data_IF_856044620292
#
_entry.id   IF_856044620292
#
_cell.length_a   1.000
_cell.length_b   1.000
_cell.length_c   1.000
_cell.angle_alpha   90.00
_cell.angle_beta   90.00
_cell.angle_gamma   90.00
#
_symmetry.space_group_name_H-M   'P 1'
#
loop_
_entity.id
_entity.type
_entity.pdbx_description
1 polymer ?
#
# COMPACT_ATOMS: atom_id res chain seq x y z
N UNK A 1 17.26 44.93 58.12
CA UNK A 1 16.47 43.84 59.16
C UNK A 1 16.59 42.47 57.87
N UNK A 2 17.22 41.00 58.38
CA UNK A 2 17.22 40.10 57.18
C UNK A 2 16.27 39.06 58.01
N UNK A 3 16.09 38.42 56.56
CA UNK A 3 14.42 36.81 57.09
C UNK A 3 15.37 36.38 56.27
N UNK A 4 15.81 35.15 57.08
CA UNK A 4 16.59 33.58 56.62
C UNK A 4 15.28 33.10 56.03
N UNK A 5 15.40 32.13 55.20
CA UNK A 5 14.55 31.22 54.21
C UNK A 5 14.31 30.00 55.37
N UNK A 6 13.98 29.51 55.83
CA UNK A 6 13.58 27.90 56.05
C UNK A 6 14.45 27.14 55.51
N UNK A 7 15.56 26.15 56.04
CA UNK A 7 16.07 24.79 55.21
C UNK A 7 15.47 24.09 56.16
N UNK A 8 13.95 23.36 55.02
CA UNK A 8 13.72 22.42 55.89
C UNK A 8 14.44 20.95 56.07
N UNK A 9 14.93 20.96 57.60
CA UNK A 9 15.69 19.74 58.21
C UNK A 9 14.62 18.60 58.08
N UNK A 10 14.33 17.65 56.81
CA UNK A 10 14.07 16.44 56.67
C UNK A 10 14.18 15.64 58.22
N UNK A 11 13.66 15.10 59.47
CA UNK A 11 14.35 14.32 60.53
C UNK A 11 14.77 12.96 59.38
N UNK A 12 16.30 12.83 60.61
CA UNK A 12 16.71 11.80 60.11
C UNK A 12 16.54 10.15 59.84
N UNK A 13 15.07 10.17 60.34
CA UNK A 13 14.70 8.86 59.90
C UNK A 13 14.09 8.61 58.74
N UNK A 14 13.57 10.11 57.91
CA UNK A 14 12.88 10.04 56.51
C UNK A 14 13.98 9.90 55.59
N UNK A 15 15.53 10.61 56.05
CA UNK A 15 16.60 9.83 55.50
C UNK A 15 16.94 8.10 54.92
N UNK A 16 16.71 7.57 56.16
CA UNK A 16 17.61 6.53 56.59
C UNK A 16 16.37 5.31 55.73
N UNK A 17 15.07 5.67 56.04
CA UNK A 17 13.93 5.26 55.02
C UNK A 17 14.26 5.15 53.20
N UNK A 18 14.41 6.66 53.34
CA UNK A 18 14.67 7.09 51.34
C UNK A 18 15.75 6.12 51.09
N UNK A 19 17.11 5.78 52.29
CA UNK A 19 18.41 5.19 51.62
C UNK A 19 17.90 3.56 51.57
N UNK A 20 17.05 3.00 52.36
CA UNK A 20 16.55 2.00 52.40
C UNK A 20 15.73 1.21 51.65
N UNK A 21 14.64 2.41 51.15
CA UNK A 21 14.01 2.13 49.92
C UNK A 21 15.05 2.02 48.37
N UNK A 22 16.50 3.20 48.54
CA UNK A 22 16.71 3.46 47.50
C UNK A 22 17.99 1.71 47.68
N UNK A 23 18.24 1.41 48.19
CA UNK A 23 18.81 0.09 48.48
C UNK A 23 17.77 -0.80 48.08
N UNK A 24 16.67 -0.98 48.22
CA UNK A 24 15.95 -2.39 48.12
C UNK A 24 15.76 -2.16 46.50
N UNK A 25 15.49 -0.83 45.80
CA UNK A 25 15.57 -0.39 44.94
C UNK A 25 16.79 -1.07 43.81
N UNK A 26 17.92 -0.74 44.42
CA UNK A 26 19.00 -1.30 43.76
C UNK A 26 19.44 -2.58 43.87
N UNK A 27 19.26 -3.06 45.03
CA UNK A 27 18.89 -4.63 45.38
C UNK A 27 17.78 -5.26 44.18
N UNK A 28 16.98 -4.59 43.66
CA UNK A 28 15.78 -5.27 42.72
C UNK A 28 16.11 -4.56 41.45
N UNK A 29 17.31 -3.67 40.95
CA UNK A 29 17.59 -3.35 40.15
C UNK A 29 18.94 -4.75 39.76
N UNK A 30 19.65 -4.79 41.00
CA UNK A 30 20.98 -5.59 40.69
C UNK A 30 20.87 -7.20 40.86
N UNK A 31 19.21 -7.63 40.97
CA UNK A 31 19.04 -8.49 40.79
C UNK A 31 18.68 -9.04 39.34
N UNK A 32 19.60 -9.58 39.24
CA UNK A 32 20.20 -10.75 37.79
C UNK A 32 18.37 -10.41 37.22
N UNK A 33 18.19 -10.54 36.18
CA UNK A 33 16.85 -10.45 35.19
C UNK A 33 16.72 -11.64 35.37
N UNK A 34 15.38 -11.17 35.73
CA UNK A 34 14.57 -12.83 36.45
C UNK A 34 14.01 -13.50 35.44
N UNK A 35 14.23 -14.37 34.46
CA UNK A 35 13.47 -14.32 33.35
C UNK A 35 12.39 -16.11 33.40
N UNK A 36 11.40 -15.95 33.02
CA UNK A 36 10.52 -16.95 33.23
C UNK A 36 10.87 -18.63 32.67
N UNK A 37 11.39 -18.18 31.12
CA UNK A 37 11.96 -19.16 30.86
C UNK A 37 13.54 -18.90 30.01
N UNK A 38 14.34 -19.21 30.82
CA UNK A 38 15.78 -18.79 30.06
C UNK A 38 16.13 -19.78 29.21
N UNK A 39 16.80 -19.25 28.34
CA UNK A 39 17.19 -19.80 26.81
C UNK A 39 18.62 -20.93 27.46
N UNK A 40 19.20 -20.44 28.62
CA UNK A 40 20.18 -21.61 28.86
C UNK A 40 20.13 -21.17 30.42
N UNK A 41 19.51 -21.96 31.38
CA UNK A 41 19.18 -21.72 33.14
C UNK A 41 21.19 -21.67 33.16
N UNK A 42 20.58 -20.62 34.52
CA UNK A 42 21.87 -21.04 35.89
C UNK A 42 22.08 -22.05 36.52
N UNK A 43 23.21 -22.34 36.87
CA UNK A 43 23.18 -23.64 37.74
C UNK A 43 22.80 -23.25 38.99
N UNK A 44 23.12 -22.30 39.54
CA UNK A 44 22.39 -21.49 40.74
C UNK A 44 20.70 -21.20 40.93
N UNK A 45 20.18 -20.48 39.88
CA UNK A 45 19.24 -20.30 40.00
C UNK A 45 18.59 -20.73 38.63
N UNK A 46 17.35 -21.26 38.15
CA UNK A 46 17.19 -21.68 37.03
C UNK A 46 16.35 -20.72 36.64
N UNK A 47 15.95 -19.69 37.07
CA UNK A 47 15.04 -18.81 36.42
C UNK A 47 15.97 -17.18 36.13
N UNK A 48 17.23 -17.69 36.06
CA UNK A 48 18.55 -16.93 35.69
C UNK A 48 19.04 -17.07 34.00
N UNK A 49 19.39 -16.48 33.24
CA UNK A 49 20.02 -16.58 32.05
C UNK A 49 21.62 -16.62 32.45
N UNK A 50 22.13 -17.66 31.50
CA UNK A 50 23.23 -18.11 31.66
C UNK A 50 24.09 -17.28 30.62
N UNK A 51 25.33 -15.97 31.12
CA UNK A 51 25.86 -15.31 30.11
C UNK A 51 27.33 -16.23 30.44
N UNK A 52 28.17 -16.69 30.86
CA UNK A 52 29.26 -17.39 31.58
C UNK A 52 29.72 -18.62 31.75
N UNK A 53 30.21 -19.50 31.17
CA UNK A 53 30.60 -20.71 31.63
C UNK A 53 31.56 -20.72 31.73
N UNK A 54 31.42 -21.73 33.09
CA UNK A 54 33.38 -22.16 33.75
C UNK A 54 34.11 -23.72 33.80
N UNK A 55 35.21 -23.19 32.66
CA UNK A 55 35.59 -24.39 32.09
C UNK A 55 36.24 -25.27 33.58
N UNK A 56 36.32 -24.90 34.42
CA UNK A 56 36.84 -25.52 35.62
C UNK A 56 35.63 -26.63 36.59
N UNK A 57 34.63 -25.90 36.57
CA UNK A 57 33.07 -26.22 37.30
C UNK A 57 32.19 -27.13 36.22
N UNK A 58 32.41 -26.85 34.94
CA UNK A 58 32.01 -27.54 33.78
C UNK A 58 30.80 -26.97 34.13
N UNK A 59 30.43 -25.74 34.14
CA UNK A 59 28.92 -25.36 34.51
C UNK A 59 28.60 -24.26 34.24
N UNK A 60 27.49 -23.58 33.87
CA UNK A 60 27.29 -22.28 33.20
C UNK A 60 26.49 -21.54 34.74
N UNK A 61 26.56 -20.50 34.19
CA UNK A 61 25.98 -19.42 35.25
C UNK A 61 25.79 -17.78 34.87
N UNK A 62 25.18 -17.35 35.47
CA UNK A 62 24.74 -15.67 35.08
C UNK A 62 25.85 -15.13 35.47
N UNK A 63 26.21 -13.47 34.86
CA UNK A 63 27.25 -12.90 35.60
C UNK A 63 27.12 -12.49 37.10
N UNK A 64 26.19 -12.24 37.18
CA UNK A 64 26.12 -12.06 39.03
C UNK A 64 26.28 -12.93 39.54
N UNK A 65 25.57 -14.59 39.25
CA UNK A 65 25.73 -15.89 40.20
C UNK A 65 27.35 -16.27 40.19
N UNK A 66 28.40 -16.14 39.12
CA UNK A 66 29.22 -16.33 38.81
C UNK A 66 29.96 -14.98 40.16
N UNK A 67 30.04 -13.83 39.79
CA UNK A 67 30.66 -13.13 41.11
C UNK A 67 30.16 -13.26 42.06
N UNK A 68 29.07 -13.43 42.34
CA UNK A 68 28.54 -12.97 44.15
C UNK A 68 28.29 -14.35 44.40
N UNK A 69 28.08 -15.29 44.04
CA UNK A 69 27.74 -17.10 44.45
C UNK A 69 28.92 -17.39 44.67
N UNK A 70 29.24 -18.26 43.61
CA UNK A 70 30.05 -19.64 43.13
C UNK A 70 31.35 -19.53 42.85
N UNK A 71 31.87 -17.63 42.30
CA UNK A 71 33.11 -17.89 42.19
C UNK A 71 33.94 -16.48 43.11
N UNK A 72 33.38 -16.43 44.14
CA UNK A 72 33.54 -15.13 45.10
C UNK A 72 34.70 -15.74 45.78
N UNK A 73 34.85 -17.25 46.35
CA UNK A 73 36.41 -17.75 46.89
C UNK A 73 37.36 -17.84 46.27
N UNK A 74 38.43 -17.06 46.97
CA UNK A 74 40.29 -17.15 46.77
C UNK A 74 40.24 -18.53 45.77
N UNK A 75 40.17 -19.52 45.54
CA UNK A 75 40.19 -20.37 44.62
C UNK A 75 39.57 -20.75 43.65
N UNK A 76 38.21 -20.50 43.97
CA UNK A 76 37.36 -20.25 42.51
C UNK A 76 37.49 -19.15 41.91
N UNK A 77 37.88 -18.02 41.91
CA UNK A 77 38.01 -16.51 41.41
C UNK A 77 38.95 -17.04 40.60
N UNK A 78 40.10 -17.70 40.58
CA UNK A 78 41.24 -18.33 39.05
C UNK A 78 40.26 -19.17 38.43
N UNK A 79 39.13 -19.74 38.27
CA UNK A 79 38.89 -20.41 37.33
C UNK A 79 38.38 -19.98 36.27
N UNK A 80 39.18 -20.59 34.86
CA UNK A 80 38.85 -19.77 33.64
C UNK A 80 37.57 -20.09 33.00
N UNK A 81 36.73 -18.88 32.51
CA UNK A 81 35.63 -18.22 31.90
C UNK A 81 35.75 -18.23 31.14
N UNK A 82 34.65 -18.07 30.17
CA UNK A 82 34.68 -17.85 28.57
C UNK A 82 33.10 -17.68 28.41
N UNK A 83 32.56 -16.98 27.74
CA UNK A 83 31.00 -16.97 27.21
C UNK A 83 30.44 -18.07 26.69
N UNK A 84 29.08 -18.04 27.40
CA UNK A 84 28.65 -19.34 27.40
C UNK A 84 28.84 -20.05 25.37
N UNK A 85 28.52 -18.67 24.38
CA UNK A 85 28.99 -18.98 23.44
C UNK A 85 30.15 -19.16 22.87
N UNK A 86 30.76 -20.04 23.94
CA UNK A 86 32.45 -19.93 23.43
C UNK A 86 32.90 -21.36 24.11
N UNK A 87 31.19 -22.21 24.39
CA UNK A 87 30.96 -23.44 25.31
C UNK A 87 31.89 -24.31 23.79
N UNK A 88 32.66 -25.55 24.52
CA UNK A 88 32.85 -26.24 23.43
C UNK A 88 31.59 -27.67 23.68
N UNK A 89 31.48 -27.79 22.75
CA UNK A 89 30.36 -28.65 22.10
C UNK A 89 30.62 -29.90 23.26
N UNK A 90 29.18 -30.23 23.55
CA UNK A 90 29.80 -31.57 25.02
C UNK A 90 30.22 -32.67 24.69
N UNK A 91 31.03 -32.77 25.91
CA UNK A 91 31.78 -34.51 26.18
C UNK A 91 30.57 -35.45 24.95
N UNK A 92 31.63 -36.09 24.20
CA UNK A 92 30.69 -37.07 23.10
C UNK A 92 29.72 -38.08 23.96
N UNK A 93 28.72 -38.53 23.76
CA UNK A 93 28.03 -39.33 24.81
C UNK A 93 28.23 -41.15 24.52
N UNK A 94 28.44 -41.56 25.85
CA UNK A 94 29.10 -42.76 25.81
C UNK A 94 27.77 -44.19 24.59
N UNK A 95 28.21 -44.79 24.19
CA UNK A 95 27.76 -45.92 23.49
C UNK A 95 26.50 -46.45 24.07
N UNK A 96 25.71 -46.45 23.58
CA UNK A 96 24.60 -47.57 24.06
C UNK A 96 25.13 -48.93 24.61
N UNK A 97 25.84 -49.68 23.74
CA UNK A 97 25.94 -50.87 23.83
C UNK A 97 26.92 -51.26 24.41
N UNK A 98 27.71 -50.04 24.87
CA UNK A 98 29.36 -50.08 25.57
C UNK A 98 29.66 -48.73 26.25
N UNK A 99 28.82 -48.65 27.59
CA UNK A 99 28.91 -47.50 28.16
C UNK A 99 30.12 -46.99 28.58
N UNK A 100 31.46 -47.99 28.88
CA UNK A 100 32.62 -47.80 29.11
C UNK A 100 33.53 -46.71 28.13
N UNK A 101 32.86 -46.62 26.91
CA UNK A 101 33.30 -46.05 25.55
C UNK A 101 32.58 -45.02 25.08
N UNK A 102 33.06 -43.99 24.44
CA UNK A 102 32.58 -42.67 24.00
C UNK A 102 32.04 -43.23 22.52
N UNK A 103 31.17 -42.84 21.94
CA UNK A 103 30.37 -42.89 21.15
C UNK A 103 31.49 -42.14 19.72
N UNK A 104 31.90 -42.58 18.80
CA UNK A 104 32.63 -42.16 17.63
C UNK A 104 32.07 -42.07 16.07
N UNK A 105 30.70 -42.60 16.50
CA UNK A 105 30.12 -42.88 14.92
C UNK A 105 28.76 -42.82 14.91
N UNK A 106 28.02 -42.05 14.46
CA UNK A 106 26.64 -42.01 14.22
C UNK A 106 26.03 -43.16 12.32
N UNK A 107 25.48 -43.90 13.04
CA UNK A 107 24.12 -44.41 12.17
C UNK A 107 23.38 -43.86 11.57
N UNK A 108 23.56 -43.47 9.92
CA UNK A 108 22.32 -42.45 9.09
C UNK A 108 21.27 -42.91 8.87
N UNK A 109 21.40 -44.55 8.79
CA UNK A 109 19.75 -45.26 8.65
C UNK A 109 19.14 -45.27 9.49
N UNK A 110 19.15 -45.53 11.15
CA UNK A 110 18.36 -45.18 12.21
C UNK A 110 18.11 -43.58 12.67
N UNK A 111 19.40 -42.60 12.04
CA UNK A 111 18.85 -41.37 12.16
C UNK A 111 17.89 -40.97 11.17
N UNK A 112 17.48 -41.06 9.88
CA UNK A 112 16.71 -41.07 8.84
C UNK A 112 15.44 -41.59 8.68
N UNK A 113 15.18 -42.52 9.93
CA UNK A 113 14.00 -43.27 10.42
C UNK A 113 12.45 -42.60 9.88
N UNK A 114 12.48 -42.66 8.33
CA UNK A 114 11.42 -42.67 7.48
C UNK A 114 10.96 -44.01 7.31
N UNK A 115 12.06 -44.62 7.32
CA UNK A 115 12.48 -46.00 6.30
C UNK A 115 11.66 -47.25 7.43
N UNK A 116 10.71 -47.60 6.60
CA UNK A 116 9.50 -48.99 6.99
C UNK A 116 10.23 -49.81 7.59
N UNK A 117 11.16 -50.23 7.47
CA UNK A 117 11.71 -51.41 7.92
C UNK A 117 13.21 -51.04 8.90
N UNK A 118 13.16 -50.94 10.31
CA UNK A 118 13.93 -51.43 11.33
C UNK A 118 14.78 -52.24 10.72
N UNK A 119 16.06 -52.36 10.42
CA UNK A 119 17.29 -53.35 10.67
C UNK A 119 17.22 -54.19 11.51
N UNK A 120 17.06 -55.29 12.15
CA UNK A 120 17.03 -55.53 13.43
C UNK A 120 18.43 -56.12 13.80
N UNK A 121 19.07 -55.64 12.90
CA UNK A 121 21.28 -55.82 13.44
C UNK A 121 21.44 -54.57 13.97
N UNK A 122 20.54 -53.41 14.21
CA UNK A 122 20.83 -52.56 14.48
C UNK A 122 20.13 -51.40 15.44
N UNK A 123 20.80 -51.68 16.79
CA UNK A 123 19.83 -50.91 18.00
C UNK A 123 19.70 -49.84 18.46
N UNK A 124 21.17 -48.77 18.16
CA UNK A 124 21.62 -47.62 18.36
C UNK A 124 22.04 -46.40 17.00
N UNK A 125 21.44 -45.23 17.41
CA UNK A 125 21.45 -44.11 16.86
C UNK A 125 23.43 -43.80 16.56
N UNK A 126 23.91 -43.54 17.84
CA UNK A 126 25.61 -43.27 17.80
C UNK A 126 26.24 -44.46 18.58
N UNK A 127 27.35 -45.04 18.05
CA UNK A 127 27.98 -46.02 18.45
C UNK A 127 29.39 -45.93 18.22
N UNK A 128 30.25 -46.73 19.51
CA UNK A 128 31.98 -46.99 19.25
C UNK A 128 32.53 -47.71 18.96
N UNK A 129 34.11 -47.42 18.53
CA UNK A 129 35.01 -48.48 17.64
C UNK A 129 34.81 -49.38 17.80
N UNK A 130 34.53 -50.10 19.13
CA UNK A 130 34.36 -51.57 19.17
C UNK A 130 33.29 -52.09 18.57
N UNK A 131 31.77 -51.33 18.39
CA UNK A 131 30.39 -51.73 17.49
C UNK A 131 31.11 -51.72 15.89
N UNK A 132 31.94 -51.04 15.83
CA UNK A 132 32.41 -51.29 14.34
C UNK A 132 32.89 -51.93 13.78
N UNK A 133 33.85 -52.76 14.91
CA UNK A 133 34.48 -53.72 14.55
C UNK A 133 33.78 -54.93 14.76
N UNK A 134 32.99 -55.04 15.88
CA UNK A 134 32.44 -56.57 16.09
C UNK A 134 31.06 -56.48 15.01
N UNK A 135 31.39 -55.29 13.67
CA UNK A 135 30.55 -55.62 13.01
C UNK A 135 28.83 -55.32 12.80
N UNK A 136 28.38 -54.83 14.11
CA UNK A 136 26.98 -54.58 14.16
C UNK A 136 26.11 -53.83 13.16
N UNK A 137 27.15 -52.93 12.93
CA UNK A 137 26.41 -51.55 11.62
C UNK A 137 27.06 -52.20 10.58
N UNK A 138 27.33 -53.32 10.03
CA UNK A 138 28.22 -54.21 8.69
C UNK A 138 26.86 -53.58 7.84
N UNK A 139 27.51 -52.39 6.57
CA UNK A 139 26.70 -52.04 5.46
C UNK A 139 25.91 -50.88 5.53
N UNK A 140 25.69 -50.02 6.80
CA UNK A 140 25.21 -49.29 7.21
C UNK A 140 25.91 -47.99 7.37
N UNK A 141 25.37 -47.22 6.49
CA UNK A 141 26.05 -45.80 6.11
C UNK A 141 26.32 -44.81 7.45
N UNK A 142 27.81 -44.34 7.82
CA UNK A 142 27.92 -43.98 8.86
C UNK A 142 28.89 -42.78 8.75
N UNK A 143 29.03 -41.59 9.82
CA UNK A 143 29.98 -40.54 9.81
C UNK A 143 30.42 -40.68 10.94
N UNK A 144 31.65 -39.97 10.83
CA UNK A 144 31.80 -39.53 12.53
C UNK A 144 30.73 -38.71 13.09
N UNK A 145 31.08 -38.71 14.58
CA UNK A 145 29.69 -37.74 15.65
C UNK A 145 30.46 -36.38 15.59
N UNK A 146 31.58 -35.91 15.74
CA UNK A 146 31.96 -34.94 15.33
C UNK A 146 31.74 -33.70 14.06
N UNK A 147 31.88 -34.62 12.85
CA UNK A 147 31.38 -34.25 11.47
C UNK A 147 30.06 -33.96 11.15
N UNK A 148 29.35 -35.31 11.96
CA UNK A 148 27.51 -35.00 11.78
C UNK A 148 27.29 -33.71 12.82
N UNK A 149 27.70 -33.68 13.94
CA UNK A 149 27.80 -32.49 15.57
C UNK A 149 28.06 -31.06 14.30
N UNK A 150 28.94 -31.14 13.77
CA UNK A 150 29.40 -29.80 12.86
C UNK A 150 28.06 -29.47 12.55
N UNK A 151 27.90 -30.63 11.10
CA UNK A 151 27.15 -30.28 9.92
C UNK A 151 25.63 -29.73 10.36
N UNK A 152 25.11 -30.88 11.70
CA UNK A 152 23.88 -30.16 12.25
C UNK A 152 23.90 -28.84 12.45
N UNK A 153 25.26 -28.50 13.29
CA UNK A 153 25.19 -27.04 13.96
C UNK A 153 24.89 -26.23 12.51
N UNK A 154 25.85 -25.94 11.81
CA UNK A 154 25.54 -25.63 10.25
C UNK A 154 24.08 -25.57 9.73
N UNK A 155 23.49 -26.49 9.71
CA UNK A 155 22.25 -26.74 9.77
C UNK A 155 21.00 -25.59 10.37
N UNK A 156 21.35 -25.81 11.16
CA UNK A 156 20.86 -24.83 12.80
C UNK A 156 20.86 -23.56 12.84
N UNK A 157 22.21 -23.18 12.47
CA UNK A 157 22.81 -21.36 12.04
C UNK A 157 21.82 -21.03 10.83
N UNK A 158 22.08 -22.36 9.46
CA UNK A 158 21.05 -21.74 8.38
C UNK A 158 19.79 -21.70 8.67
N UNK A 159 19.14 -22.65 9.19
CA UNK A 159 17.93 -22.78 9.75
C UNK A 159 17.13 -21.24 10.83
N UNK A 160 18.22 -20.99 11.37
CA UNK A 160 18.23 -20.02 12.36
C UNK A 160 17.70 -18.59 11.41
N UNK A 161 19.10 -18.23 10.75
CA UNK A 161 19.25 -17.07 9.79
C UNK A 161 17.91 -16.98 8.70
N UNK A 162 17.50 -17.92 8.05
CA UNK A 162 16.25 -18.54 7.63
C UNK A 162 15.14 -17.47 8.46
N UNK A 163 14.71 -18.19 9.29
CA UNK A 163 13.73 -17.78 10.17
C UNK A 163 13.89 -16.61 10.58
N UNK A 164 14.79 -16.08 11.26
CA UNK A 164 14.98 -14.61 11.76
C UNK A 164 14.92 -13.55 10.61
N UNK A 165 15.49 -13.84 9.55
CA UNK A 165 14.63 -13.09 7.93
C UNK A 165 13.13 -12.98 7.83
N UNK A 166 12.71 -14.16 7.96
CA UNK A 166 11.55 -14.44 7.62
C UNK A 166 10.42 -13.75 9.01
N UNK A 167 11.12 -13.95 9.83
CA UNK A 167 10.22 -13.08 11.05
C UNK A 167 10.25 -11.79 10.73
N UNK A 168 11.18 -10.78 10.74
CA UNK A 168 11.88 -10.07 10.76
C UNK A 168 10.75 -9.32 8.99
N UNK A 169 10.72 -9.84 8.07
CA UNK A 169 9.65 -10.01 6.82
C UNK A 169 8.43 -9.85 7.36
N UNK A 170 7.70 -10.62 8.34
CA UNK A 170 6.30 -10.74 8.54
C UNK A 170 6.22 -9.43 9.77
N UNK A 171 7.12 -9.05 10.70
CA UNK A 171 7.28 -8.34 11.28
C UNK A 171 6.68 -6.75 10.44
N UNK A 172 7.31 -6.68 9.20
CA UNK A 172 7.46 -5.35 8.45
C UNK A 172 6.23 -5.45 8.16
N UNK A 173 5.86 -6.29 7.00
CA UNK A 173 4.16 -6.38 6.29
C UNK A 173 3.43 -6.37 7.71
N UNK A 174 3.29 -6.89 8.51
CA UNK A 174 2.63 -6.45 9.73
C UNK A 174 1.67 -4.87 10.05
N UNK A 175 3.03 -4.36 10.74
CA UNK A 175 3.12 -3.15 10.57
C UNK A 175 2.93 -2.14 9.71
N UNK A 176 3.70 -2.47 8.66
CA UNK A 176 2.61 -2.00 6.78
C UNK A 176 1.68 -2.34 7.00
N UNK A 177 1.01 -3.55 7.49
CA UNK A 177 -0.74 -3.61 6.74
C UNK A 177 -1.83 -3.21 8.09
N UNK A 178 -1.25 -2.63 9.04
CA UNK A 178 -1.72 -1.91 10.47
C UNK A 178 -1.60 -0.36 9.98
N UNK A 179 -0.95 0.06 9.57
CA UNK A 179 -0.59 1.52 9.04
C UNK A 179 -2.00 1.39 7.71
N UNK A 180 -1.21 0.92 6.97
CA UNK A 180 -2.56 0.99 5.97
C UNK A 180 -3.75 0.85 6.80
N UNK A 181 -4.45 0.34 7.12
CA UNK A 181 -5.62 -0.38 7.64
C UNK A 181 -6.25 1.18 8.37
N UNK A 182 -5.17 1.87 9.61
CA UNK A 182 -5.82 2.94 9.93
C UNK A 182 -6.13 3.77 8.86
N UNK A 183 -5.05 4.45 7.64
CA UNK A 183 -6.05 5.58 6.64
C UNK A 183 -7.64 5.15 6.39
N UNK A 184 -7.61 3.63 6.49
CA UNK A 184 -9.13 2.87 5.65
C UNK A 184 -10.20 3.30 6.59
N UNK A 185 -9.90 3.28 8.04
CA UNK A 185 -10.05 3.20 8.93
C UNK A 185 -10.70 4.89 9.78
N UNK A 186 -9.97 5.68 9.56
CA UNK A 186 -9.77 7.08 9.41
C UNK A 186 -10.76 8.08 8.34
N UNK A 187 -11.82 8.11 9.38
CA UNK A 187 -13.13 8.76 9.02
C UNK A 187 -12.74 10.50 8.01
N UNK A 188 -11.83 11.57 8.76
CA UNK A 188 -11.31 12.30 8.32
C UNK A 188 -10.70 12.41 6.85
N UNK A 189 -9.79 11.18 6.55
CA UNK A 189 -9.00 10.89 5.22
C UNK A 189 -10.04 10.74 4.27
N UNK A 190 -11.23 9.64 4.81
CA UNK A 190 -12.18 8.99 3.54
C UNK A 190 -13.00 10.45 3.32
N UNK A 191 -13.42 11.19 4.06
CA UNK A 191 -13.87 12.39 4.04
C UNK A 191 -13.37 13.06 3.29
N UNK A 192 -12.14 13.51 3.31
CA UNK A 192 -10.88 14.63 2.67
C UNK A 192 -11.16 13.85 1.16
N UNK A 193 -10.85 12.66 0.59
CA UNK A 193 -10.88 11.97 -0.24
C UNK A 193 -12.47 11.99 -0.94
N UNK A 194 -13.32 12.07 -0.18
CA UNK A 194 -15.16 12.11 -1.07
C UNK A 194 -15.25 13.84 -1.24
N UNK A 195 -14.20 14.31 -0.28
CA UNK A 195 -14.71 16.12 -0.39
C UNK A 195 -13.93 16.39 -1.69
N UNK A 196 -12.71 16.06 -2.50
CA UNK A 196 -12.53 16.28 -3.34
C UNK A 196 -12.93 15.88 -4.80
N UNK A 197 -13.36 14.47 -4.69
CA UNK A 197 -14.26 14.14 -5.98
C UNK A 197 -15.81 15.10 -6.23
N UNK A 198 -16.40 16.00 -4.74
CA UNK A 198 -17.48 16.74 -4.72
C UNK A 198 -16.90 17.78 -5.76
N UNK A 199 -16.09 18.28 -4.90
CA UNK A 199 -15.45 19.96 -5.77
C UNK A 199 -15.05 19.84 -6.89
N UNK A 200 -14.56 18.53 -7.42
CA UNK A 200 -14.25 18.38 -8.81
C UNK A 200 -15.31 18.59 -9.35
N UNK A 201 -16.63 17.71 -9.41
CA UNK A 201 -17.32 17.93 -10.06
C UNK A 201 -18.46 19.47 -10.07
N UNK A 202 -18.83 19.82 -8.83
CA UNK A 202 -19.00 21.11 -8.68
C UNK A 202 -17.95 22.31 -9.54
N UNK A 203 -17.06 21.93 -9.73
CA UNK A 203 -15.97 22.93 -10.59
C UNK A 203 -16.71 22.55 -12.06
N UNK A 204 -16.69 21.24 -12.34
CA UNK A 204 -17.36 20.77 -14.08
C UNK A 204 -18.53 21.46 -13.90
N UNK A 205 -19.50 21.52 -13.21
CA UNK A 205 -20.98 22.00 -13.21
C UNK A 205 -21.03 23.53 -13.49
N UNK A 206 -19.94 24.10 -12.50
CA UNK A 206 -19.92 25.78 -12.65
C UNK A 206 -19.24 25.85 -13.89
N UNK A 207 -18.37 25.54 -14.33
CA UNK A 207 -17.50 25.27 -15.92
C UNK A 207 -18.85 25.38 -16.93
N UNK A 208 -19.54 24.44 -16.87
CA UNK A 208 -20.79 24.09 -17.49
C UNK A 208 -21.61 25.27 -17.51
N UNK A 209 -21.88 25.55 -16.79
CA UNK A 209 -23.53 26.63 -16.53
C UNK A 209 -22.86 28.32 -17.19
N UNK A 210 -21.19 28.49 -16.80
CA UNK A 210 -20.41 29.83 -17.15
C UNK A 210 -20.62 29.47 -18.54
N UNK A 211 -19.89 28.61 -18.88
CA UNK A 211 -20.16 28.34 -20.74
C UNK A 211 -21.74 29.13 -21.15
N UNK A 212 -22.03 28.04 -20.83
CA UNK A 212 -23.87 28.56 -21.12
C UNK A 212 -24.18 29.77 -21.01
N UNK A 213 -24.37 30.32 -20.11
CA UNK A 213 -24.99 31.60 -19.50
C UNK A 213 -23.69 32.51 -20.82
N UNK A 214 -22.82 32.76 -21.12
CA UNK A 214 -21.76 33.34 -21.74
C UNK A 214 -22.67 33.20 -23.12
N UNK A 215 -22.74 31.42 -23.70
CA UNK A 215 -23.40 31.39 -24.66
C UNK A 215 -24.61 32.20 -25.07
N UNK A 216 -25.85 31.81 -24.05
CA UNK A 216 -26.71 32.77 -24.04
C UNK A 216 -26.68 34.04 -24.34
N UNK A 217 -25.68 34.66 -23.28
CA UNK A 217 -25.39 36.38 -23.39
C UNK A 217 -25.05 36.94 -25.67
N UNK A 218 -23.57 36.27 -25.60
CA UNK A 218 -23.79 35.92 -27.44
C UNK A 218 -24.92 35.84 -28.21
N UNK A 219 -25.48 34.94 -28.26
CA UNK A 219 -26.75 34.43 -29.03
C UNK A 219 -27.53 35.92 -28.83
N UNK A 220 -27.75 36.21 -27.56
CA UNK A 220 -29.25 37.51 -27.37
C UNK A 220 -28.44 38.59 -28.28
N UNK A 221 -27.24 39.19 -28.27
CA UNK A 221 -26.57 40.26 -28.89
C UNK A 221 -26.70 39.87 -30.07
N UNK A 222 -26.30 38.73 -30.48
CA UNK A 222 -26.81 38.38 -32.38
C UNK A 222 -28.05 38.89 -32.72
N UNK A 223 -29.03 37.65 -32.20
CA UNK A 223 -29.90 38.36 -32.81
C UNK A 223 -31.09 39.45 -32.08
N UNK A 224 -30.22 40.60 -31.22
CA UNK A 224 -30.64 41.64 -30.79
C UNK A 224 -30.18 42.46 -32.21
N UNK A 225 -29.19 42.52 -33.02
CA UNK A 225 -28.36 43.11 -33.32
C UNK A 225 -29.28 42.79 -35.10
N UNK A 226 -29.04 41.45 -35.38
CA UNK A 226 -30.32 41.17 -36.56
C UNK A 226 -31.98 41.81 -36.42
N UNK A 227 -32.36 41.38 -35.45
CA UNK A 227 -33.57 42.05 -35.30
C UNK A 227 -33.68 43.78 -35.78
N UNK A 228 -32.81 44.37 -35.69
CA UNK A 228 -32.72 46.12 -35.67
C UNK A 228 -32.14 45.78 -36.92
N UNK A 229 -31.31 45.33 -37.63
CA UNK A 229 -31.17 45.38 -39.23
C UNK A 229 -32.67 45.08 -40.00
N UNK A 230 -33.23 43.96 -39.52
CA UNK A 230 -34.21 43.63 -40.27
C UNK A 230 -35.89 44.42 -39.86
N UNK A 231 -35.53 44.73 -39.14
CA UNK A 231 -36.62 45.92 -38.64
C UNK A 231 -36.34 47.39 -39.31
N UNK A 232 -35.05 47.55 -39.37
CA UNK A 232 -34.88 48.71 -40.44
C UNK A 232 -34.72 48.80 -41.72
N UNK A 233 -34.76 47.42 -42.67
CA UNK A 233 -35.20 46.90 -43.70
C UNK A 233 -36.46 47.11 -44.13
N UNK A 234 -36.93 46.60 -43.18
CA UNK A 234 -38.43 46.19 -43.44
C UNK A 234 -39.24 47.30 -43.40
N UNK A 235 -38.92 48.57 -42.92
CA UNK A 235 -39.60 50.21 -42.46
C UNK A 235 -38.95 50.89 -43.63
N UNK A 236 -37.41 50.55 -44.38
CA UNK A 236 -37.29 51.25 -45.75
C UNK A 236 -38.12 50.99 -46.93
N UNK A 237 -38.38 49.41 -47.37
CA UNK A 237 -39.13 48.47 -47.91
C UNK A 237 -40.10 49.30 -47.53
N UNK A 238 -41.27 49.11 -46.31
CA UNK A 238 -42.60 49.90 -46.60
C UNK A 238 -42.59 51.29 -47.45
N UNK A 239 -41.62 51.82 -47.08
CA UNK A 239 -41.45 53.40 -47.66
C UNK A 239 -41.74 53.33 -48.69
N UNK A 240 -40.69 52.80 -49.19
CA UNK A 240 -40.60 52.62 -50.61
C UNK A 240 -41.82 51.70 -51.80
N UNK A 241 -42.29 50.95 -50.82
CA UNK A 241 -43.61 50.43 -51.31
C UNK A 241 -44.21 51.35 -51.39
N UNK A 242 -44.61 52.40 -50.13
CA UNK A 242 -45.57 53.20 -50.46
C UNK A 242 -45.35 54.56 -51.35
N UNK A 243 -44.01 54.57 -51.58
CA UNK A 243 -43.77 55.73 -52.55
C UNK A 243 -44.23 55.29 -54.07
N UNK A 244 -43.52 54.20 -54.36
CA UNK A 244 -44.27 53.39 -55.66
C UNK A 244 -45.80 53.52 -55.94
N UNK A 245 -46.52 52.56 -54.71
CA UNK A 245 -48.27 53.03 -54.90
C UNK A 245 -48.28 53.94 -54.91
N UNK A 246 -48.08 55.29 -54.37
CA UNK A 246 -48.42 56.70 -54.48
C UNK A 246 -48.21 56.71 -55.89
N UNK A 247 -47.06 56.89 -56.30
CA UNK A 247 -46.57 57.60 -58.33
C UNK A 247 -47.48 56.39 -58.51
N UNK A 248 -47.93 55.19 -58.27
CA UNK A 248 -48.30 54.47 -59.60
C UNK A 248 -49.87 54.62 -59.36
N UNK A 249 -50.56 55.11 -58.46
CA UNK A 249 -51.92 55.84 -58.39
C UNK A 249 -52.59 57.16 -58.76
N UNK A 250 -51.39 58.00 -58.93
CA UNK A 250 -51.30 59.12 -59.21
C UNK A 250 -51.62 59.99 -60.30
N UNK A 251 -50.29 58.74 -60.99
CA UNK A 251 -49.81 58.85 -62.26
C UNK A 251 -48.93 60.01 -63.02
N UNK A 252 -48.47 60.60 -61.69
CA UNK A 252 -47.90 61.90 -61.51
C UNK A 252 -46.19 61.30 -61.93
N UNK A 253 -45.65 61.89 -63.16
CA UNK A 253 -43.68 61.95 -63.08
C UNK A 253 -43.60 61.10 -63.44
N UNK A 254 -44.89 60.35 -64.15
CA UNK A 254 -44.21 59.03 -64.57
C UNK A 254 -42.65 58.56 -65.34
N UNK A 255 -42.12 59.41 -66.30
CA UNK A 255 -41.16 59.69 -67.04
C UNK A 255 -40.04 59.66 -65.98
N UNK A 256 -40.15 59.61 -64.46
CA UNK A 256 -38.90 59.65 -63.82
C UNK A 256 -39.17 59.05 -62.89
N UNK A 257 -38.56 57.66 -63.00
CA UNK A 257 -38.91 56.56 -61.96
C UNK A 257 -37.48 56.00 -61.54
N UNK A 258 -36.56 56.59 -62.03
CA UNK A 258 -34.81 55.83 -62.15
C UNK A 258 -35.04 56.03 -60.67
N UNK A 259 -34.88 56.91 -59.78
CA UNK A 259 -34.54 57.20 -58.19
C UNK A 259 -35.46 55.97 -57.68
N UNK A 260 -36.35 55.63 -57.80
CA UNK A 260 -37.29 54.86 -56.72
C UNK A 260 -36.76 53.29 -57.30
N UNK A 261 -36.39 53.40 -58.82
CA UNK A 261 -36.05 52.04 -59.06
C UNK A 261 -34.48 51.52 -58.82
N UNK A 262 -33.65 52.56 -58.79
CA UNK A 262 -32.29 52.52 -57.85
C UNK A 262 -32.53 52.02 -56.35
N UNK A 263 -32.90 52.48 -55.64
CA UNK A 263 -33.09 52.78 -54.52
C UNK A 263 -34.14 50.98 -54.33
N UNK A 264 -34.99 51.19 -54.67
CA UNK A 264 -35.80 49.40 -54.74
C UNK A 264 -34.52 48.35 -54.92
N UNK A 265 -33.86 48.28 -56.39
CA UNK A 265 -32.78 47.14 -56.52
C UNK A 265 -31.90 47.28 -55.66
N UNK A 266 -31.45 48.13 -54.81
CA UNK A 266 -30.12 48.40 -53.93
C UNK A 266 -30.72 47.14 -52.56
N UNK A 267 -32.14 47.44 -52.28
CA UNK A 267 -32.68 46.78 -50.90
C UNK A 267 -33.37 45.38 -50.85
N UNK A 268 -33.39 44.75 -51.97
CA UNK A 268 -34.38 43.99 -52.11
C UNK A 268 -33.61 42.58 -51.46
N UNK A 269 -34.35 42.12 -50.69
CA UNK A 269 -33.78 41.12 -49.40
C UNK A 269 -34.37 39.57 -50.06
N UNK A 270 -32.84 39.40 -50.46
CA UNK A 270 -32.96 38.10 -51.39
C UNK A 270 -33.32 36.46 -51.18
N UNK A 271 -33.40 36.43 -49.05
CA UNK A 271 -33.53 34.81 -48.84
C UNK A 271 -34.81 34.96 -47.72
N UNK A 272 -34.97 34.49 -47.64
CA UNK A 272 -36.22 34.01 -46.61
C UNK A 272 -35.49 33.08 -45.45
N UNK A 273 -34.53 34.15 -44.42
CA UNK A 273 -34.07 33.71 -43.13
C UNK A 273 -35.14 32.79 -42.20
N UNK A 274 -35.23 32.11 -41.26
CA UNK A 274 -35.71 31.45 -39.99
C UNK A 274 -34.59 31.69 -39.44
N UNK A 275 -34.96 32.28 -38.06
CA UNK A 275 -34.37 32.23 -36.76
C UNK A 275 -34.55 31.34 -35.54
N UNK A 276 -33.84 30.14 -35.26
CA UNK A 276 -33.81 29.11 -34.42
C UNK A 276 -34.27 29.89 -32.47
N UNK A 277 -35.25 29.16 -32.26
CA UNK A 277 -35.38 29.54 -30.72
C UNK A 277 -34.94 28.29 -29.56
N UNK A 278 -34.26 29.47 -28.47
CA UNK A 278 -33.62 28.72 -27.53
C UNK A 278 -33.87 26.84 -27.30
N UNK A 279 -35.54 26.21 -27.55
CA UNK A 279 -35.99 25.18 -27.28
C UNK A 279 -34.77 24.43 -28.92
N UNK A 280 -35.09 25.01 -29.84
CA UNK A 280 -34.38 24.43 -31.21
C UNK A 280 -32.81 23.84 -31.01
N UNK A 281 -32.29 24.12 -29.89
CA UNK A 281 -30.91 23.75 -29.30
C UNK A 281 -30.66 22.78 -28.60
N UNK A 282 -29.86 21.91 -28.84
CA UNK A 282 -29.60 20.41 -27.65
C UNK A 282 -28.55 20.89 -27.09
N UNK A 283 -28.44 20.44 -25.76
CA UNK A 283 -27.00 20.13 -25.46
C UNK A 283 -26.74 18.89 -24.41
N UNK A 284 -26.15 18.08 -25.36
CA UNK A 284 -25.51 16.75 -25.23
C UNK A 284 -24.49 17.15 -23.98
N UNK A 285 -24.61 16.42 -22.72
CA UNK A 285 -22.96 16.10 -21.54
C UNK A 285 -22.71 17.45 -21.91
N UNK A 286 -22.91 18.26 -21.70
CA UNK A 286 -21.90 19.01 -20.54
C UNK A 286 -20.75 19.97 -21.54
N UNK A 287 -20.89 19.39 -22.63
CA UNK A 287 -20.14 20.09 -23.76
C UNK A 287 -20.80 21.07 -24.38
N UNK A 288 -20.43 22.81 -24.74
CA UNK A 288 -21.44 23.45 -25.42
C UNK A 288 -22.22 23.14 -26.63
N UNK A 289 -23.08 24.08 -27.09
CA UNK A 289 -24.41 23.60 -27.42
C UNK A 289 -23.65 23.12 -29.49
N UNK A 290 -24.00 22.12 -29.39
CA UNK A 290 -24.59 21.50 -30.93
C UNK A 290 -25.55 21.95 -31.31
N UNK A 291 -25.49 22.82 -32.52
CA UNK A 291 -25.69 23.71 -33.49
C UNK A 291 -27.24 23.17 -33.38
N UNK A 292 -28.24 24.06 -33.66
CA UNK A 292 -29.28 23.70 -33.57
C UNK A 292 -30.41 22.57 -34.23
N UNK A 293 -30.50 21.57 -33.29
CA UNK A 293 -31.28 20.49 -33.67
C UNK A 293 -32.19 20.70 -35.21
N UNK A 294 -31.92 20.31 -36.09
CA UNK A 294 -32.62 20.97 -37.27
C UNK A 294 -34.28 19.68 -36.89
N UNK A 295 -34.73 20.22 -36.09
CA UNK A 295 -36.52 19.67 -35.70
C UNK A 295 -37.28 20.25 -37.37
N UNK A 296 -36.92 20.08 -38.43
CA UNK A 296 -38.08 20.29 -39.47
C UNK A 296 -39.69 20.14 -38.71
N UNK A 297 -39.74 21.26 -38.51
CA UNK A 297 -41.54 21.72 -38.42
C UNK A 297 -42.20 21.10 -39.43
N UNK A 298 -42.54 19.60 -39.65
CA UNK A 298 -43.33 18.93 -40.60
C UNK A 298 -44.56 19.61 -40.15
N UNK A 299 -45.06 21.40 -40.50
CA UNK A 299 -46.36 21.57 -40.58
C UNK A 299 -46.79 21.19 -42.28
N UNK A 300 -46.83 19.91 -42.17
CA UNK A 300 -47.86 19.50 -43.49
C UNK A 300 -48.50 18.07 -43.15
N UNK A 301 -49.47 18.57 -41.80
CA UNK A 301 -51.03 17.48 -41.61
C UNK A 301 -51.65 17.46 -43.21
N UNK A 302 -50.83 16.46 -44.08
CA UNK A 302 -51.87 16.24 -44.76
C UNK A 302 -52.20 14.75 -43.63
N UNK A 303 -53.51 14.24 -43.33
CA UNK A 303 -54.04 12.92 -42.87
C UNK A 303 -53.73 12.02 -43.48
N UNK A 304 -52.70 11.29 -42.86
CA UNK A 304 -52.52 9.54 -43.58
C UNK A 304 -53.64 8.98 -42.86
N UNK A 305 -54.69 8.18 -43.82
CA UNK A 305 -55.25 7.40 -43.50
C UNK A 305 -54.50 6.26 -42.61
N UNK A 306 -55.51 5.51 -42.03
CA UNK A 306 -54.91 4.35 -41.22
C UNK A 306 -54.70 3.31 -42.14
N UNK A 307 -53.66 2.27 -41.55
CA UNK A 307 -53.98 0.83 -41.42
C UNK A 307 -52.83 0.19 -41.47
N UNK A 308 -52.97 -0.96 -41.16
CA UNK A 308 -52.55 -1.62 -39.45
C UNK A 308 -51.34 -2.62 -39.14
N UNK A 309 -51.47 -2.28 -37.76
CA UNK A 309 -50.40 -2.85 -36.97
C UNK A 309 -50.05 -4.63 -37.46
N UNK A 310 -48.71 -4.54 -37.78
CA UNK A 310 -47.68 -5.70 -37.19
C UNK A 310 -47.21 -5.52 -35.80
N UNK A 311 -46.87 -6.68 -35.07
CA UNK A 311 -46.47 -6.59 -33.75
C UNK A 311 -44.84 -7.39 -34.16
N UNK A 312 -44.14 -6.43 -33.41
CA UNK A 312 -42.59 -7.12 -33.48
C UNK A 312 -42.09 -7.60 -31.81
N UNK A 313 -41.73 -8.43 -31.02
CA UNK A 313 -41.20 -8.62 -30.04
C UNK A 313 -40.38 -7.52 -29.51
N UNK A 314 -40.46 -8.27 -27.83
CA UNK A 314 -39.76 -7.23 -26.96
C UNK A 314 -38.35 -7.31 -27.19
N UNK A 315 -37.66 -6.20 -26.57
CA UNK A 315 -35.94 -6.30 -26.29
C UNK A 315 -35.81 -7.16 -25.02
N UNK A 316 -34.39 -8.20 -25.56
CA UNK A 316 -33.49 -8.81 -24.69
C UNK A 316 -32.75 -7.23 -23.95
N UNK A 317 -32.56 -7.60 -21.99
CA UNK A 317 -32.09 -6.96 -21.78
C UNK A 317 -30.44 -6.56 -21.80
N UNK A 318 -29.83 -6.25 -22.07
CA UNK A 318 -28.56 -5.78 -22.01
C UNK A 318 -27.54 -5.55 -20.63
N UNK A 319 -26.39 -6.27 -20.85
CA UNK A 319 -26.02 -6.55 -19.56
C UNK A 319 -25.03 -5.58 -18.86
N UNK A 320 -25.07 -5.44 -17.70
CA UNK A 320 -24.20 -4.55 -16.77
C UNK A 320 -22.57 -5.20 -16.84
N UNK A 321 -21.81 -4.62 -17.88
CA UNK A 321 -20.46 -5.24 -17.40
C UNK A 321 -19.70 -4.02 -16.15
N UNK A 322 -19.30 -5.20 -15.59
CA UNK A 322 -18.29 -4.48 -14.03
C UNK A 322 -17.02 -4.14 -14.06
N UNK A 323 -16.62 -3.55 -13.11
CA UNK A 323 -15.19 -2.86 -13.85
C UNK A 323 -14.12 -3.96 -13.60
N UNK A 324 -13.14 -3.52 -14.74
CA UNK A 324 -11.90 -4.29 -15.03
C UNK A 324 -10.84 -4.31 -13.37
N UNK A 325 -10.50 -5.74 -13.67
CA UNK A 325 -8.92 -5.92 -13.53
C UNK A 325 -8.38 -4.53 -13.36
N UNK A 326 -7.30 -4.61 -11.95
CA UNK A 326 -5.94 -3.93 -11.93
C UNK A 326 -4.88 -4.31 -13.07
N UNK A 327 -4.21 -2.91 -13.87
CA UNK A 327 -3.18 -3.47 -14.48
C UNK A 327 -2.10 -3.38 -14.17
N UNK A 328 -1.55 -4.75 -14.04
CA UNK A 328 -0.07 -4.76 -13.62
C UNK A 328 0.84 -4.47 -14.83
N UNK A 329 1.47 -3.16 -13.66
CA UNK A 329 2.76 -2.50 -14.89
C UNK A 329 3.83 -3.04 -14.09
N UNK A 330 4.64 -3.76 -15.37
CA UNK A 330 5.63 -4.29 -15.33
C UNK A 330 6.72 -3.80 -15.33
N UNK A 331 7.81 -3.29 -14.81
CA UNK A 331 9.19 -2.30 -15.04
C UNK A 331 10.31 -3.44 -14.58
N UNK A 332 10.43 -4.15 -15.63
CA UNK A 332 11.93 -4.84 -15.52
C UNK A 332 12.94 -3.79 -15.26
N UNK A 333 14.24 -5.05 -14.77
CA UNK A 333 15.44 -4.42 -14.64
C UNK A 333 15.74 -4.25 -15.88
N UNK A 334 16.22 -3.56 -16.18
CA UNK A 334 17.88 -3.33 -16.68
C UNK A 334 19.00 -2.22 -15.84
N UNK A 335 19.70 -2.72 -15.27
CA UNK A 335 21.14 -2.54 -14.78
C UNK A 335 22.15 -3.39 -15.81
N UNK A 336 22.73 -2.62 -16.40
CA UNK A 336 23.88 -2.11 -17.32
C UNK A 336 25.01 -1.88 -16.36
N UNK A 337 25.89 -3.11 -15.90
CA UNK A 337 26.49 -2.85 -15.62
C UNK A 337 28.11 -2.45 -16.34
N UNK A 338 28.56 -1.23 -16.23
CA UNK A 338 29.68 -0.95 -17.19
C UNK A 338 31.19 -1.19 -16.30
N UNK A 339 32.08 -2.04 -16.80
CA UNK A 339 33.25 -2.52 -16.03
C UNK A 339 33.69 -1.15 -16.74
N UNK A 340 34.60 -0.26 -16.43
CA UNK A 340 35.55 0.23 -16.69
C UNK A 340 37.29 -0.09 -16.78
N UNK A 341 37.60 -0.64 -17.88
CA UNK A 341 38.85 -1.09 -18.11
C UNK A 341 39.95 -0.22 -17.83
N UNK A 342 40.94 0.10 -16.76
CA UNK A 342 41.80 0.88 -16.61
C UNK A 342 42.98 0.29 -17.78
N UNK A 343 43.47 1.48 -18.46
CA UNK A 343 44.94 0.97 -19.19
C UNK A 343 45.94 2.07 -18.46
N UNK A 344 46.63 1.42 -17.84
CA UNK A 344 47.76 1.88 -17.94
C UNK A 344 48.44 3.91 -18.11
N UNK A 345 49.18 3.90 -17.06
CA UNK A 345 50.63 4.99 -16.56
C UNK A 345 50.87 4.65 -15.18
#
# INVERSE_FOLDING_TARGET
MPIFGDVDIQPTNCLILALVDKLEEDRRKKAANVVTDPFLPCHEDHNHESDVWCQDCKQTYCNDCDRTVCHRSKVLRRHKRVPVSLRPVREIPACPIHPEKDASYVCLIILNQNQLFPDPTCSATIYCTLCQKARTHKGHKSKKIEEHLESNRKKLDELHNRITVSVNVLKKKSNDSEEAWKTFVDKEKIASGRKKIEDYHNRQLELALSRYDNWVEVMKEEFHEEHIKCSADWHLQERILKRVSNKRMRKDTLYDINSIMEESIRNVADEEKTYPTLQDYDFPDGMGPIGPVVVRRNDDRTIPVEMPVQRAPDPVPEQLDAPGNPVVIDVGDEVVVDVAEDDDI
#
